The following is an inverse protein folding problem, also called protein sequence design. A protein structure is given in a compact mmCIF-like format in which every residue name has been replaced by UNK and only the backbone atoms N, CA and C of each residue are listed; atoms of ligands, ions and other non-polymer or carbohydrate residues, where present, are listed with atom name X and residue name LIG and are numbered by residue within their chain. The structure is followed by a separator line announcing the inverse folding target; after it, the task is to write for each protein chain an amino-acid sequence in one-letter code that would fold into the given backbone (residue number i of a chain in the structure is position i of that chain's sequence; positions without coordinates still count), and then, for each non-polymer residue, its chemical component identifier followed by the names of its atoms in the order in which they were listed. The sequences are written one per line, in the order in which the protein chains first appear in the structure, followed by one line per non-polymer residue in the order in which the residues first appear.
data_IF_965919158078
#
_entry.id   IF_965919158078
#
_cell.length_a   1.000
_cell.length_b   1.000
_cell.length_c   1.000
_cell.angle_alpha   90.00
_cell.angle_beta   90.00
_cell.angle_gamma   90.00
#
_symmetry.space_group_name_H-M   'P 1'
#
loop_
_entity.id
_entity.type
_entity.pdbx_description
1 polymer ?
#
# COMPACT_ATOMS: atom_id res chain seq x y z
N UNK A 1 59.01 34.64 2.21
CA UNK A 1 58.08 34.41 2.91
C UNK A 1 56.44 35.02 2.93
N UNK A 2 55.61 34.13 3.14
CA UNK A 2 54.02 34.34 2.48
C UNK A 2 53.58 32.80 2.44
N UNK A 3 53.60 32.35 3.35
CA UNK A 3 52.63 30.92 2.96
C UNK A 3 51.09 31.10 3.62
N UNK A 4 50.51 31.21 2.26
CA UNK A 4 48.37 31.35 2.80
C UNK A 4 48.02 29.90 2.98
N UNK A 5 47.55 29.54 4.15
CA UNK A 5 47.15 27.87 4.10
C UNK A 5 45.77 28.51 3.50
N UNK A 6 45.42 27.73 2.65
CA UNK A 6 44.07 27.40 2.38
C UNK A 6 43.30 26.85 3.63
N UNK A 7 42.14 27.38 4.30
CA UNK A 7 41.46 27.03 5.33
C UNK A 7 40.80 25.81 5.19
N UNK A 8 40.60 24.56 5.23
CA UNK A 8 40.23 23.19 5.28
C UNK A 8 38.59 23.89 5.34
N UNK A 9 37.70 23.65 4.43
CA UNK A 9 36.27 23.43 4.49
C UNK A 9 35.68 21.78 4.86
N UNK A 10 36.30 22.13 6.38
CA UNK A 10 35.06 20.73 7.13
C UNK A 10 33.82 21.80 7.91
N UNK A 11 33.37 22.32 7.10
CA UNK A 11 32.05 22.84 7.16
C UNK A 11 31.54 21.78 8.31
N UNK A 12 31.37 22.17 10.35
CA UNK A 12 30.92 21.54 11.21
C UNK A 12 29.58 21.43 10.56
N UNK A 13 28.99 20.07 10.43
CA UNK A 13 27.63 20.03 10.08
C UNK A 13 26.92 20.42 11.27
N UNK A 14 25.91 21.36 11.57
CA UNK A 14 25.55 21.77 12.92
C UNK A 14 24.19 20.94 13.25
N UNK A 15 24.10 20.07 13.85
CA UNK A 15 23.01 19.26 14.40
C UNK A 15 22.01 20.01 14.81
N UNK A 16 21.19 20.14 13.44
CA UNK A 16 19.38 20.92 13.20
C UNK A 16 18.51 19.88 13.96
N UNK A 17 17.32 20.59 15.21
CA UNK A 17 16.81 19.44 15.86
C UNK A 17 15.99 18.49 14.96
N UNK A 18 15.67 17.43 14.79
CA UNK A 18 15.12 16.25 14.10
C UNK A 18 13.65 16.60 14.20
N UNK A 19 13.11 17.54 14.71
CA UNK A 19 11.69 18.06 14.77
C UNK A 19 11.31 19.11 14.03
N UNK A 20 11.97 19.46 13.48
CA UNK A 20 12.27 20.87 12.65
C UNK A 20 10.84 20.84 11.36
N UNK A 21 9.94 21.78 10.99
CA UNK A 21 8.68 22.13 9.74
C UNK A 21 9.42 20.76 8.70
N UNK A 22 10.92 22.26 8.63
CA UNK A 22 11.32 21.15 7.34
C UNK A 22 12.44 19.83 7.52
N UNK A 23 12.42 19.17 8.33
CA UNK A 23 12.93 17.59 8.66
C UNK A 23 12.60 17.10 7.53
N UNK A 24 12.75 16.11 7.11
CA UNK A 24 12.33 14.80 6.58
C UNK A 24 11.73 13.86 7.83
N UNK A 25 11.99 13.85 9.19
CA UNK A 25 10.83 12.95 10.17
C UNK A 25 9.70 14.06 9.92
N UNK A 26 9.40 15.07 10.07
CA UNK A 26 8.22 15.95 10.21
C UNK A 26 7.48 15.95 9.20
N UNK A 27 7.79 15.62 8.02
CA UNK A 27 7.89 15.42 6.29
C UNK A 27 6.91 14.30 6.08
N UNK A 28 7.85 12.84 7.33
CA UNK A 28 7.17 11.77 6.63
C UNK A 28 6.18 11.23 7.85
N UNK A 29 6.41 12.21 9.20
CA UNK A 29 5.19 12.08 9.90
C UNK A 29 4.02 12.74 9.58
N UNK A 30 4.13 14.15 9.21
CA UNK A 30 2.80 14.57 8.40
C UNK A 30 1.87 13.57 7.29
N UNK A 31 2.55 12.87 6.16
CA UNK A 31 1.85 12.52 5.19
C UNK A 31 1.79 11.57 5.85
N UNK A 32 1.86 10.78 6.65
CA UNK A 32 1.63 9.66 7.51
C UNK A 32 0.07 9.79 8.23
N UNK A 33 -0.13 11.06 9.13
CA UNK A 33 -1.01 11.69 9.12
C UNK A 33 -1.78 12.11 8.63
N UNK A 34 -2.01 12.23 7.36
CA UNK A 34 -2.46 12.63 5.92
C UNK A 34 -3.16 11.16 5.69
N UNK A 35 -2.46 10.23 5.18
CA UNK A 35 -2.83 8.96 5.17
C UNK A 35 -3.41 8.05 6.43
N UNK A 36 -3.60 8.34 7.42
CA UNK A 36 -4.27 8.01 8.71
C UNK A 36 -5.63 8.47 8.50
N UNK A 37 -5.49 10.02 8.30
CA UNK A 37 -6.44 10.49 8.41
C UNK A 37 -7.63 10.08 7.19
N UNK A 38 -6.82 10.17 5.56
CA UNK A 38 -7.49 9.59 4.55
C UNK A 38 -7.68 8.42 3.83
N UNK A 39 -6.65 7.69 3.64
CA UNK A 39 -7.35 6.28 3.13
C UNK A 39 -6.63 5.43 4.49
N UNK A 40 -6.61 5.78 5.76
CA UNK A 40 -7.02 4.55 6.81
C UNK A 40 -8.36 5.02 7.66
N UNK A 41 -8.84 6.01 7.11
CA UNK A 41 -9.76 5.96 7.14
C UNK A 41 -10.93 5.01 5.82
N UNK A 42 -11.10 5.39 4.71
CA UNK A 42 -11.07 4.70 3.63
C UNK A 42 -11.45 3.09 4.16
N UNK A 43 -10.11 2.50 4.48
CA UNK A 43 -9.83 1.39 5.13
C UNK A 43 -10.56 0.65 6.44
N UNK A 44 -10.89 1.65 7.17
CA UNK A 44 -11.71 1.55 8.08
C UNK A 44 -13.18 0.92 7.56
N UNK A 45 -13.88 2.01 6.63
CA UNK A 45 -15.08 1.95 6.00
C UNK A 45 -15.27 0.77 4.95
N UNK A 46 -13.86 0.25 4.34
CA UNK A 46 -13.97 -0.89 3.35
C UNK A 46 -13.94 -2.15 4.65
N UNK A 47 -13.23 -2.46 5.63
CA UNK A 47 -13.00 -3.14 6.19
C UNK A 47 -14.18 -3.73 7.13
N UNK A 48 -14.90 -2.85 7.55
CA UNK A 48 -16.69 -2.91 7.94
C UNK A 48 -17.93 -4.04 6.81
N UNK A 49 -16.87 -4.21 5.89
CA UNK A 49 -17.98 -4.95 4.60
C UNK A 49 -19.24 -4.02 3.96
N UNK A 50 -19.49 -3.99 3.27
CA UNK A 50 -20.24 -3.16 1.99
C UNK A 50 -19.83 -1.88 2.32
N UNK A 51 -19.32 -1.03 2.73
CA UNK A 51 -18.80 0.08 3.35
C UNK A 51 -19.37 0.87 4.77
N UNK A 52 -20.30 -0.33 5.07
CA UNK A 52 -20.95 -0.26 6.81
C UNK A 52 -22.35 -0.12 6.36
N UNK A 53 -22.95 -0.60 4.83
CA UNK A 53 -24.08 -1.24 4.59
C UNK A 53 -24.63 -2.85 4.36
N UNK A 54 -25.82 -2.66 4.43
CA UNK A 54 -26.20 -3.80 4.43
C UNK A 54 -26.41 -4.54 2.96
N UNK A 55 -26.52 -3.74 2.06
CA UNK A 55 -26.68 -3.84 0.46
C UNK A 55 -24.92 -3.61 0.12
N UNK A 56 -24.34 -4.90 -0.07
CA UNK A 56 -22.88 -4.60 -0.72
C UNK A 56 -22.63 -3.56 -1.71
N UNK A 57 -23.62 -4.12 -2.75
CA UNK A 57 -23.60 -4.03 -4.40
C UNK A 57 -23.01 -2.72 -4.25
N UNK A 58 -23.76 -1.44 -3.67
CA UNK A 58 -23.46 -0.06 -4.05
C UNK A 58 -22.09 -0.02 -3.69
N UNK A 59 -21.59 -0.62 -2.20
CA UNK A 59 -20.27 -0.34 -2.18
C UNK A 59 -18.92 -0.85 -3.08
N UNK A 60 -19.46 -2.49 -3.42
CA UNK A 60 -18.42 -2.95 -4.45
C UNK A 60 -18.65 -2.44 -5.79
N UNK A 61 -19.53 -2.22 -6.53
CA UNK A 61 -19.80 -1.30 -7.76
C UNK A 61 -19.23 0.61 -7.76
N UNK A 62 -19.27 0.72 -6.33
CA UNK A 62 -18.03 1.68 -6.26
C UNK A 62 -16.41 1.83 -5.84
N UNK A 63 -16.17 0.23 -5.72
CA UNK A 63 -14.64 -0.10 -5.72
C UNK A 63 -14.17 -0.20 -6.72
N UNK A 64 -15.32 -0.85 -7.87
CA UNK A 64 -14.89 -1.29 -8.88
C UNK A 64 -14.62 -0.02 -9.73
N UNK A 65 -15.01 0.68 -9.63
CA UNK A 65 -14.87 2.21 -10.00
C UNK A 65 -13.65 2.88 -9.65
N UNK A 66 -13.58 2.88 -8.40
CA UNK A 66 -12.13 3.29 -7.27
C UNK A 66 -11.41 2.39 -8.11
N UNK A 67 -11.02 1.16 -8.15
CA UNK A 67 -10.23 0.61 -8.31
C UNK A 67 -9.78 0.28 -10.31
N UNK A 68 -10.90 0.19 -10.56
CA UNK A 68 -10.48 0.86 -12.65
C UNK A 68 -9.47 2.18 -12.61
N UNK A 69 -10.17 3.40 -12.05
CA UNK A 69 -9.52 4.28 -12.27
C UNK A 69 -8.21 4.64 -11.67
N UNK A 70 -8.21 4.01 -10.58
CA UNK A 70 -6.68 3.96 -9.53
C UNK A 70 -6.12 2.57 -10.27
N UNK A 71 -5.85 2.08 -10.92
CA UNK A 71 -5.18 1.31 -12.51
C UNK A 71 -4.72 1.88 -13.43
N UNK A 72 -5.55 3.17 -14.06
CA UNK A 72 -4.78 4.48 -14.84
C UNK A 72 -4.12 5.41 -14.50
N UNK A 73 -4.99 5.79 -13.18
CA UNK A 73 -4.04 7.06 -12.76
C UNK A 73 -3.02 6.81 -11.61
N UNK A 74 -2.88 5.41 -11.30
CA UNK A 74 -1.65 5.02 -10.62
C UNK A 74 -0.14 4.70 -11.23
N UNK A 75 -0.38 4.48 -12.74
CA UNK A 75 0.78 4.66 -13.82
C UNK A 75 0.68 6.31 -13.89
N UNK A 76 0.13 6.98 -14.49
CA UNK A 76 -0.52 8.25 -14.78
C UNK A 76 0.07 9.44 -13.38
N UNK A 77 0.28 8.90 -12.37
CA UNK A 77 -0.27 9.87 -11.43
C UNK A 77 1.14 10.46 -11.03
N UNK A 78 2.59 9.57 -11.35
CA UNK A 78 3.92 9.91 -11.21
C UNK A 78 3.59 11.30 -12.17
N UNK A 79 3.36 11.45 -13.47
CA UNK A 79 3.22 12.38 -14.50
C UNK A 79 2.73 13.61 -13.87
N UNK A 80 1.62 13.01 -13.10
CA UNK A 80 0.68 14.09 -12.56
C UNK A 80 1.32 15.12 -11.75
N UNK A 81 2.16 14.25 -10.69
CA UNK A 81 2.71 14.90 -9.76
C UNK A 81 4.21 15.84 -10.34
N UNK A 82 4.61 15.79 -11.19
CA UNK A 82 5.42 16.48 -11.62
C UNK A 82 4.91 18.11 -12.04
N UNK A 83 3.67 17.97 -12.34
CA UNK A 83 3.15 19.09 -13.21
C UNK A 83 2.42 20.13 -12.33
N UNK A 84 1.96 19.46 -11.20
CA UNK A 84 1.07 19.92 -10.06
C UNK A 84 2.11 20.49 -8.79
N UNK A 85 2.95 19.55 -8.74
CA UNK A 85 3.47 19.19 -7.65
C UNK A 85 3.11 18.81 -6.40
N UNK A 86 3.78 18.42 -5.48
CA UNK A 86 3.33 17.74 -3.71
C UNK A 86 1.92 18.06 -3.13
N UNK A 87 1.68 19.94 -3.20
CA UNK A 87 0.86 20.41 -2.58
C UNK A 87 -0.29 20.24 -3.67
N UNK A 88 -0.36 20.53 -4.41
CA UNK A 88 -2.21 20.35 -5.11
C UNK A 88 -2.53 18.94 -5.19
N UNK A 89 -1.07 18.19 -5.91
CA UNK A 89 -1.60 16.55 -5.57
C UNK A 89 -2.11 16.15 -4.69
N UNK A 90 -1.49 16.29 -3.41
CA UNK A 90 -1.90 15.48 -2.28
C UNK A 90 -3.25 16.18 -1.94
N UNK A 91 -3.70 17.64 -2.04
CA UNK A 91 -5.11 18.21 -2.18
C UNK A 91 -5.96 17.90 -2.53
N UNK A 92 -5.38 17.63 -4.12
CA UNK A 92 -6.45 16.95 -5.31
C UNK A 92 -7.26 15.66 -5.01
N UNK A 93 -5.88 14.65 -4.00
CA UNK A 93 -5.50 13.30 -3.67
C UNK A 93 -6.92 13.12 -2.52
N UNK A 94 -6.57 13.98 -1.28
CA UNK A 94 -7.21 13.74 0.02
C UNK A 94 -8.66 13.95 -0.47
N UNK A 95 -8.97 15.40 -1.02
CA UNK A 95 -10.18 15.24 -0.68
C UNK A 95 -11.47 14.69 -1.31
N UNK A 96 -11.04 13.49 -2.71
CA UNK A 96 -11.92 12.76 -3.27
C UNK A 96 -11.73 11.52 -1.67
N UNK A 97 -11.52 11.23 -1.01
CA UNK A 97 -12.24 10.64 -0.02
C UNK A 97 -12.86 11.15 0.80
N UNK A 98 -12.84 12.62 0.85
CA UNK A 98 -14.50 13.09 1.68
C UNK A 98 -15.41 12.95 1.17
N UNK A 99 -15.36 12.67 -0.33
CA UNK A 99 -16.38 13.08 -1.30
C UNK A 99 -17.25 11.70 -1.07
N UNK A 100 -15.96 10.24 -1.09
CA UNK A 100 -16.45 9.08 -1.03
C UNK A 100 -17.13 8.62 0.22
N UNK A 101 -16.88 9.27 1.09
CA UNK A 101 -17.55 9.06 2.64
C UNK A 101 -19.22 9.69 2.37
N UNK A 102 -18.98 10.85 2.03
CA UNK A 102 -20.07 11.57 1.93
C UNK A 102 -21.06 10.81 1.22
N UNK A 103 -20.85 9.97 -0.05
CA UNK A 103 -21.77 9.46 -0.98
C UNK A 103 -22.37 8.38 -0.30
N UNK A 104 -21.80 7.47 0.42
CA UNK A 104 -22.21 6.67 1.42
C UNK A 104 -23.46 7.23 2.71
N UNK A 105 -23.44 8.27 3.27
CA UNK A 105 -24.42 8.92 3.73
C UNK A 105 -25.47 9.40 3.24
N UNK A 106 -25.52 10.37 2.15
CA UNK A 106 -26.52 10.59 0.95
C UNK A 106 -26.93 9.15 0.24
N UNK A 107 -26.40 7.98 0.57
CA UNK A 107 -27.17 6.68 0.33
C UNK A 107 -27.57 5.74 1.03
N UNK A 108 -27.54 6.48 2.31
CA UNK A 108 -28.31 5.74 3.84
C UNK A 108 -29.89 6.33 3.78
N UNK A 109 -29.76 7.81 3.30
CA UNK A 109 -31.17 8.37 3.30
C UNK A 109 -31.81 8.35 1.95
N UNK A 110 -31.02 8.00 0.42
CA UNK A 110 -31.79 8.25 -0.69
C UNK A 110 -31.46 6.90 -1.27
N UNK A 111 -30.89 5.61 -1.25
CA UNK A 111 -30.33 4.67 -1.80
C UNK A 111 -29.99 4.69 -2.86
N UNK A 112 -29.76 5.55 -3.79
CA UNK A 112 -29.31 5.81 -4.99
C UNK A 112 -27.85 5.81 -5.30
N UNK A 113 -27.23 4.32 -6.14
CA UNK A 113 -26.17 4.12 -5.93
C UNK A 113 -25.05 4.96 -7.20
N UNK A 114 -25.70 5.76 -7.57
CA UNK A 114 -25.09 6.93 -8.80
C UNK A 114 -23.88 7.19 -8.26
N UNK A 115 -24.61 7.95 -7.20
CA UNK A 115 -23.24 9.15 -6.33
C UNK A 115 -22.11 8.26 -5.92
N UNK A 116 -22.30 7.08 -4.98
CA UNK A 116 -21.67 6.11 -4.79
C UNK A 116 -20.23 5.75 -5.75
N UNK A 117 -20.90 5.61 -6.74
CA UNK A 117 -19.95 4.76 -8.01
C UNK A 117 -19.31 6.18 -8.74
N UNK A 118 -19.81 7.47 -9.07
CA UNK A 118 -18.90 8.49 -9.44
C UNK A 118 -18.02 9.15 -8.62
N UNK A 119 -18.20 9.08 -6.96
CA UNK A 119 -17.40 9.11 -5.91
C UNK A 119 -16.48 8.39 -5.97
N UNK A 120 -16.88 6.83 -6.09
CA UNK A 120 -15.44 5.44 -6.36
C UNK A 120 -14.57 6.07 -7.38
N UNK A 121 -15.25 6.18 -8.46
CA UNK A 121 -14.19 6.60 -9.79
C UNK A 121 -13.65 8.04 -9.62
N UNK A 122 -13.72 9.48 -9.32
CA UNK A 122 -13.20 10.09 -8.50
C UNK A 122 -11.90 9.84 -7.55
N UNK A 123 -12.73 9.15 -6.43
CA UNK A 123 -11.65 8.79 -5.72
C UNK A 123 -10.20 8.16 -6.20
N UNK A 124 -10.50 7.15 -6.87
CA UNK A 124 -9.60 6.12 -7.83
C UNK A 124 -8.69 7.16 -8.70
N UNK A 125 -8.84 7.99 -8.91
CA UNK A 125 -8.20 9.29 -9.76
C UNK A 125 -7.08 10.02 -8.50
N UNK A 126 -8.15 10.44 -7.42
CA UNK A 126 -7.27 10.82 -5.94
C UNK A 126 -6.54 9.87 -5.54
N UNK A 127 -6.74 8.95 -5.12
CA UNK A 127 -5.67 7.67 -4.88
C UNK A 127 -4.41 7.38 -5.34
N UNK A 128 -4.96 7.82 -7.12
CA UNK A 128 -3.52 7.93 -7.75
C UNK A 128 -2.27 8.44 -7.65
N UNK A 129 -3.46 9.92 -7.35
CA UNK A 129 -2.29 11.31 -7.08
C UNK A 129 -1.57 10.84 -5.76
N UNK A 130 -2.50 10.91 -4.55
CA UNK A 130 -1.91 10.89 -3.27
C UNK A 130 -0.76 9.67 -3.05
N UNK A 131 -1.11 8.24 -3.69
CA UNK A 131 0.17 7.55 -3.62
C UNK A 131 1.40 7.48 -4.60
N UNK A 132 1.15 8.35 -5.68
CA UNK A 132 2.21 8.80 -6.42
C UNK A 132 3.21 10.18 -5.27
N UNK A 133 2.31 11.15 -5.18
CA UNK A 133 3.15 11.92 -4.13
C UNK A 133 3.93 11.42 -2.58
N UNK A 134 2.85 10.58 -2.31
CA UNK A 134 3.42 9.70 -1.03
C UNK A 134 4.61 9.26 -1.13
N UNK A 135 4.60 8.18 -2.63
CA UNK A 135 5.88 7.33 -2.77
C UNK A 135 7.08 8.76 -2.93
N UNK A 136 6.69 9.52 -3.74
CA UNK A 136 8.29 10.88 -3.92
C UNK A 136 8.00 11.07 -3.04
N UNK A 137 7.83 11.32 -1.74
CA UNK A 137 7.75 11.87 -0.34
C UNK A 137 8.63 11.22 -0.08
N UNK A 138 8.37 9.82 0.41
CA UNK A 138 8.89 8.35 1.06
C UNK A 138 10.32 8.40 0.66
N UNK A 139 10.66 8.20 -0.59
CA UNK A 139 11.44 7.94 -1.54
C UNK A 139 13.11 9.39 -1.36
N UNK A 140 12.45 10.18 -1.69
CA UNK A 140 13.50 11.32 -1.64
C UNK A 140 13.95 12.28 -0.06
N UNK A 141 12.75 12.02 0.41
CA UNK A 141 13.36 13.41 2.03
C UNK A 141 14.46 12.45 2.81
N UNK A 142 13.84 11.24 3.01
CA UNK A 142 14.67 10.24 3.96
C UNK A 142 15.77 10.32 3.27
N UNK A 143 17.33 10.46 4.68
CA UNK A 143 18.51 9.91 4.19
C UNK A 143 18.62 8.40 3.46
N UNK A 144 19.89 7.87 2.71
CA UNK A 144 19.71 6.64 1.99
C UNK A 144 19.90 5.92 3.10
N UNK A 145 20.90 6.19 4.45
CA UNK A 145 20.93 5.36 5.57
C UNK A 145 20.32 4.83 6.54
N UNK A 146 19.05 5.51 6.40
CA UNK A 146 18.29 5.60 7.20
C UNK A 146 16.60 4.91 6.66
N UNK A 147 16.52 4.87 5.14
CA UNK A 147 14.95 4.74 4.42
C UNK A 147 14.39 4.22 5.09
N UNK A 148 14.98 2.80 5.42
CA UNK A 148 13.98 1.69 6.30
C UNK A 148 13.28 2.03 7.26
N UNK A 149 13.54 2.92 8.21
CA UNK A 149 13.23 3.00 9.41
C UNK A 149 11.62 4.49 9.59
N UNK A 150 12.24 5.69 8.33
CA UNK A 150 10.97 6.11 7.77
C UNK A 150 9.94 5.46 7.54
N UNK A 151 10.21 4.62 6.74
CA UNK A 151 9.44 3.92 5.85
C UNK A 151 8.57 3.07 6.60
N UNK A 152 8.75 2.19 8.13
CA UNK A 152 8.48 1.81 9.05
C UNK A 152 7.64 2.68 9.73
N UNK A 153 7.95 4.00 9.78
CA UNK A 153 7.34 4.82 10.62
C UNK A 153 6.25 5.02 9.90
N UNK A 154 6.29 5.63 8.76
CA UNK A 154 4.90 6.23 8.03
C UNK A 154 3.88 4.62 7.82
N UNK A 155 4.39 3.37 7.68
CA UNK A 155 3.56 2.59 7.83
C UNK A 155 2.62 2.13 9.34
N UNK A 156 3.21 2.37 10.02
CA UNK A 156 2.84 2.16 11.32
C UNK A 156 1.81 3.15 11.60
N UNK A 157 1.88 4.30 11.69
CA UNK A 157 0.85 5.78 11.53
C UNK A 157 0.13 5.54 10.62
N UNK A 158 -0.11 5.09 9.80
CA UNK A 158 -0.98 5.09 8.28
C UNK A 158 -1.91 3.58 8.72
N UNK A 159 -1.46 2.80 9.67
CA UNK A 159 -1.93 1.36 9.70
C UNK A 159 -2.87 2.02 11.29
N UNK A 160 -2.30 2.97 11.97
CA UNK A 160 -2.93 3.03 13.05
C UNK A 160 -4.70 3.78 12.50
N UNK A 161 -4.54 4.25 11.44
CA UNK A 161 -5.93 5.02 10.68
C UNK A 161 -6.76 3.90 10.99
N UNK A 162 -6.41 2.67 10.59
CA UNK A 162 -7.59 1.65 10.20
C UNK A 162 -7.81 0.99 11.89
N UNK A 163 -6.74 1.15 12.59
CA UNK A 163 -7.41 0.73 14.23
C UNK A 163 -7.65 1.98 14.53
N UNK A 164 -7.87 3.16 14.42
CA UNK A 164 -8.75 4.24 15.08
C UNK A 164 -9.98 4.26 14.46
N UNK A 165 -10.41 4.35 12.93
CA UNK A 165 -11.08 4.00 12.11
C UNK A 165 -11.74 3.25 12.53
N UNK A 166 -11.43 1.61 12.56
CA UNK A 166 -12.52 0.64 13.23
C UNK A 166 -13.24 0.57 15.17
N UNK A 167 -12.22 1.55 15.92
CA UNK A 167 -12.58 1.93 16.98
C UNK A 167 -13.97 2.94 17.12
N UNK A 168 -13.95 4.05 16.04
CA UNK A 168 -15.40 4.71 15.73
C UNK A 168 -16.91 3.99 15.68
N UNK A 169 -17.11 3.12 14.74
CA UNK A 169 -17.92 2.46 14.51
C UNK A 169 -18.15 1.10 15.65
N UNK A 170 -17.24 1.10 16.11
CA UNK A 170 -17.54 0.04 17.60
C UNK A 170 -18.23 0.81 18.83
N UNK A 171 -17.40 2.22 18.91
CA UNK A 171 -18.11 2.65 19.78
C UNK A 171 -19.06 3.35 19.73
N UNK A 172 -19.22 4.17 18.59
CA UNK A 172 -20.83 4.72 18.06
C UNK A 172 -22.02 3.24 18.21
N UNK A 173 -21.88 2.29 17.48
CA UNK A 173 -22.82 1.49 17.78
C UNK A 173 -22.58 0.86 18.72
N UNK A 174 -21.86 0.78 19.80
CA UNK A 174 -22.20 -0.25 20.61
C UNK A 174 -23.66 -1.09 21.47
N UNK A 175 -24.49 0.32 21.91
CA UNK A 175 -25.72 -0.08 22.05
C UNK A 175 -26.67 -0.62 21.21
N UNK A 176 -26.20 -0.72 20.02
CA UNK A 176 -27.15 -0.75 18.90
C UNK A 176 -26.76 -2.15 18.16
N UNK A 177 -27.62 -2.95 18.71
CA UNK A 177 -27.62 -4.46 18.67
C UNK A 177 -28.30 -4.71 17.33
N UNK A 178 -29.43 -4.12 16.59
CA UNK A 178 -30.25 -4.26 15.46
C UNK A 178 -30.10 -3.68 14.24
N UNK A 179 -29.00 -2.52 14.42
CA UNK A 179 -28.95 -1.35 13.49
C UNK A 179 -28.19 -2.44 12.19
N UNK A 180 -28.90 -2.52 11.00
CA UNK A 180 -28.77 -2.59 9.67
C UNK A 180 -27.42 -2.48 9.29
N UNK A 181 -27.11 -0.99 9.40
CA UNK A 181 -26.69 0.03 8.65
C UNK A 181 -25.79 0.67 9.73
N UNK A 182 -24.54 1.34 9.37
CA UNK A 182 -23.88 2.30 9.71
C UNK A 182 -24.54 3.61 10.20
N UNK A 183 -24.31 4.21 11.60
CA UNK A 183 -25.29 5.94 11.73
C UNK A 183 -24.35 6.89 11.09
N UNK A 184 -24.94 7.85 10.62
CA UNK A 184 -25.20 8.91 9.64
C UNK A 184 -23.81 9.72 10.59
N UNK A 185 -23.74 9.31 11.84
CA UNK A 185 -22.70 10.18 12.55
C UNK A 185 -21.16 9.25 12.77
N UNK A 186 -21.39 8.33 11.83
CA UNK A 186 -19.80 7.52 12.02
C UNK A 186 -19.39 8.07 10.88
N UNK A 187 -20.44 8.01 9.64
CA UNK A 187 -19.77 9.04 8.56
C UNK A 187 -19.90 9.83 8.41
N UNK A 188 -20.42 11.05 9.38
CA UNK A 188 -19.66 12.38 9.34
C UNK A 188 -18.77 12.74 10.23
N UNK A 189 -18.57 11.44 11.10
CA UNK A 189 -17.03 11.18 11.85
C UNK A 189 -16.15 11.30 11.01
N UNK A 190 -16.53 10.36 10.13
CA UNK A 190 -15.24 9.71 9.07
C UNK A 190 -14.69 10.70 8.02
N UNK A 191 -15.81 11.63 7.57
CA UNK A 191 -15.50 13.10 6.49
C UNK A 191 -15.26 13.48 7.00
N UNK A 192 -15.27 13.93 8.94
CA UNK A 192 -14.40 14.88 9.58
C UNK A 192 -13.13 15.00 9.79
N UNK A 193 -12.98 13.51 9.54
CA UNK A 193 -11.43 13.21 9.60
C UNK A 193 -10.83 13.83 8.18
N UNK A 194 -11.76 12.78 7.42
CA UNK A 194 -10.91 12.82 6.04
C UNK A 194 -10.39 14.56 5.60
N UNK A 195 -11.28 15.14 5.44
CA UNK A 195 -11.48 16.87 5.47
C UNK A 195 -10.35 17.43 6.24
N UNK A 196 -10.29 17.15 7.49
CA UNK A 196 -8.75 17.59 8.44
C UNK A 196 -7.52 16.88 7.58
N UNK A 197 -7.36 15.46 7.17
CA UNK A 197 -6.78 15.36 6.19
C UNK A 197 -6.64 15.79 5.46
N UNK A 198 -7.45 16.92 4.33
CA UNK A 198 -7.34 17.23 3.28
C UNK A 198 -6.88 18.63 3.45
N UNK A 199 -7.12 18.95 4.39
CA UNK A 199 -7.10 20.94 4.80
C UNK A 199 -5.00 20.57 5.60
N UNK A 200 -4.87 19.05 6.46
CA UNK A 200 -3.43 19.38 6.46
C UNK A 200 -2.59 18.95 5.29
N UNK A 201 -3.17 18.51 4.02
CA UNK A 201 -2.35 18.10 2.94
C UNK A 201 -1.76 19.15 2.12
N UNK A 202 -2.93 20.76 2.84
CA UNK A 202 -2.53 21.99 1.80
C UNK A 202 -1.40 22.64 1.65
N UNK A 203 -1.23 22.81 3.31
CA UNK A 203 -0.45 24.56 3.98
C UNK A 203 1.19 23.40 4.44
N UNK A 204 0.76 21.78 4.83
CA UNK A 204 2.24 21.06 5.69
C UNK A 204 3.17 20.77 4.76
N UNK A 205 3.43 20.95 3.66
CA UNK A 205 4.44 20.72 2.83
C UNK A 205 5.48 21.75 2.55
N UNK A 206 6.42 21.94 3.06
CA UNK A 206 7.35 22.92 2.68
C UNK A 206 7.80 22.74 1.00
N UNK A 207 8.03 24.06 0.12
CA UNK A 207 8.22 23.84 -0.98
C UNK A 207 9.78 23.42 -1.41
N UNK A 208 10.75 23.46 -0.15
CA UNK A 208 12.03 23.18 -0.45
C UNK A 208 12.36 22.48 1.41
N UNK A 209 12.40 21.37 1.00
CA UNK A 209 12.76 20.19 2.26
C UNK A 209 14.10 20.37 2.24
N UNK A 210 15.08 20.05 3.11
CA UNK A 210 16.04 20.58 3.37
C UNK A 210 16.36 19.22 4.70
N UNK A 211 17.74 18.22 4.23
CA UNK A 211 17.45 17.12 4.89
C UNK A 211 18.67 17.98 6.11
N UNK A 212 18.85 17.10 7.00
CA UNK A 212 19.51 17.33 8.72
C UNK A 212 21.27 16.90 8.29
N UNK A 213 21.86 16.69 7.50
CA UNK A 213 23.09 17.04 6.37
C UNK A 213 22.94 18.26 5.96
N UNK A 214 22.47 19.19 5.91
CA UNK A 214 22.45 20.20 5.13
C UNK A 214 22.01 20.22 3.12
N UNK A 215 21.91 18.71 2.96
CA UNK A 215 21.45 18.52 1.42
C UNK A 215 20.15 19.07 1.20
N UNK A 216 20.06 19.58 0.37
CA UNK A 216 18.41 19.59 -0.03
C UNK A 216 17.84 18.24 -0.76
N UNK A 217 16.69 18.05 -0.66
CA UNK A 217 15.62 16.79 -0.93
C UNK A 217 16.03 17.28 -2.31
N UNK A 218 16.57 16.00 -3.24
CA UNK A 218 17.07 16.44 -4.61
C UNK A 218 15.67 16.56 -5.56
N UNK A 219 15.87 17.34 -6.29
CA UNK A 219 15.12 17.68 -7.68
C UNK A 219 15.25 16.25 -8.19
N UNK A 220 14.61 15.92 -7.70
CA UNK A 220 14.02 14.29 -8.76
C UNK A 220 13.94 14.10 -10.02
N UNK A 221 15.57 14.79 -11.29
CA UNK A 221 15.04 13.87 -12.40
C UNK A 221 14.39 12.98 -12.88
N UNK A 222 13.23 13.31 -12.96
CA UNK A 222 12.32 12.56 -13.47
C UNK A 222 12.20 12.84 -15.16
N UNK A 223 11.62 11.73 -16.03
CA UNK A 223 11.86 11.08 -17.47
C UNK A 223 10.61 12.17 -17.52
N UNK A 224 10.49 12.15 -18.99
CA UNK A 224 9.49 12.78 -19.41
C UNK A 224 8.20 11.86 -19.50
N UNK A 225 6.82 12.24 -19.31
CA UNK A 225 5.57 11.52 -18.88
C UNK A 225 5.65 10.31 -20.13
N UNK A 226 6.28 10.34 -21.21
CA UNK A 226 6.01 9.96 -22.60
C UNK A 226 7.22 8.78 -22.63
N UNK A 227 8.41 8.94 -22.01
CA UNK A 227 9.65 8.06 -21.32
C UNK A 227 8.68 7.14 -20.71
N UNK A 228 8.32 7.70 -19.36
CA UNK A 228 7.93 6.82 -18.38
C UNK A 228 7.01 6.00 -18.65
N UNK A 229 5.71 5.96 -19.44
CA UNK A 229 4.86 5.35 -19.97
C UNK A 229 4.92 4.54 -20.52
N UNK A 230 5.99 4.88 -21.89
CA UNK A 230 6.82 3.17 -22.75
C UNK A 230 7.72 2.72 -21.75
N UNK A 231 8.25 3.27 -20.82
CA UNK A 231 9.20 2.32 -20.06
C UNK A 231 8.05 1.34 -19.09
N UNK A 232 6.85 1.85 -18.58
CA UNK A 232 6.13 0.95 -17.81
C UNK A 232 5.65 -0.26 -18.87
N UNK A 233 5.30 -0.03 -20.32
CA UNK A 233 4.76 -0.48 -21.02
C UNK A 233 5.38 -1.66 -21.51
N UNK A 234 6.65 -1.87 -21.36
CA UNK A 234 8.02 -2.69 -21.48
C UNK A 234 7.70 -3.92 -20.17
N UNK A 235 7.81 -3.40 -19.32
CA UNK A 235 7.58 -4.29 -18.17
C UNK A 235 6.02 -5.05 -17.93
N UNK A 236 5.43 -5.33 -18.94
CA UNK A 236 4.09 -5.90 -19.28
C UNK A 236 4.65 -7.01 -20.22
N UNK A 237 6.17 -6.67 -20.71
CA UNK A 237 6.77 -7.57 -21.46
C UNK A 237 8.33 -8.22 -20.75
N UNK A 238 8.26 -7.73 -19.60
CA UNK A 238 9.58 -8.17 -18.52
C UNK A 238 8.88 -9.59 -18.40
N UNK A 239 9.90 -10.86 -18.32
CA UNK A 239 9.64 -11.80 -17.21
C UNK A 239 10.16 -11.86 -16.19
N UNK A 240 10.48 -11.04 -15.38
CA UNK A 240 10.34 -10.78 -14.01
C UNK A 240 9.04 -10.53 -13.55
N UNK A 241 8.84 -9.30 -14.04
CA UNK A 241 7.50 -9.06 -13.89
C UNK A 241 6.02 -9.37 -13.93
N UNK A 242 6.28 -10.13 -15.05
CA UNK A 242 5.21 -11.57 -15.39
C UNK A 242 5.23 -12.83 -14.56
N UNK A 243 6.32 -13.19 -13.86
CA UNK A 243 6.20 -14.09 -12.86
C UNK A 243 5.90 -13.04 -11.27
N UNK A 244 5.67 -11.83 -10.81
CA UNK A 244 4.89 -11.17 -10.06
C UNK A 244 3.14 -11.09 -10.16
N UNK A 245 3.12 -10.97 -11.62
CA UNK A 245 1.75 -10.61 -11.43
C UNK A 245 0.79 -11.57 -10.98
N UNK A 246 0.83 -12.51 -11.03
CA UNK A 246 -0.35 -13.57 -10.11
C UNK A 246 -0.32 -13.66 -8.20
N UNK A 247 0.74 -13.03 -7.88
CA UNK A 247 0.69 -12.41 -6.72
C UNK A 247 0.50 -10.82 -6.86
N UNK A 248 0.67 -9.66 -7.39
CA UNK A 248 0.33 -8.77 -7.51
C UNK A 248 -1.31 -8.79 -7.33
N UNK A 249 -1.60 -9.41 -8.56
CA UNK A 249 -3.28 -9.87 -8.38
C UNK A 249 -4.09 -10.40 -7.22
N UNK A 250 -3.47 -11.19 -6.89
CA UNK A 250 -4.41 -11.68 -5.44
C UNK A 250 -3.94 -10.53 -4.20
N UNK A 251 -3.22 -10.22 -4.71
CA UNK A 251 -2.38 -9.18 -2.77
C UNK A 251 -4.27 -8.24 -2.87
N UNK A 252 -4.88 -7.93 -3.50
CA UNK A 252 -5.92 -7.13 -3.15
C UNK A 252 -7.69 -7.69 -3.91
N UNK A 253 -6.91 -8.96 -4.43
CA UNK A 253 -8.41 -9.77 -5.07
C UNK A 253 -9.29 -10.45 -3.20
N UNK A 254 -8.24 -10.54 -2.23
CA UNK A 254 -9.51 -11.18 -1.35
C UNK A 254 -10.16 -10.48 -0.30
N UNK A 255 -9.70 -8.87 -0.83
CA UNK A 255 -10.61 -8.37 0.51
C UNK A 255 -11.95 -8.46 0.34
N UNK A 256 -12.69 -8.41 -1.02
CA UNK A 256 -14.07 -8.68 -1.19
C UNK A 256 -14.63 -9.73 -0.02
N UNK A 257 -13.73 -10.81 -0.39
CA UNK A 257 -14.50 -12.19 0.36
C UNK A 257 -14.20 -11.66 1.89
N UNK A 258 -12.88 -11.13 2.60
CA UNK A 258 -12.55 -11.07 4.05
C UNK A 258 -13.76 -9.87 4.55
N UNK A 259 -13.61 -9.06 3.92
CA UNK A 259 -14.46 -7.85 4.45
C UNK A 259 -16.01 -7.71 4.36
N UNK A 260 -16.30 -8.84 2.75
CA UNK A 260 -17.93 -8.69 2.47
C UNK A 260 -18.52 -9.70 3.51
N UNK A 261 -18.08 -11.13 3.17
CA UNK A 261 -18.18 -12.18 3.17
C UNK A 261 -18.10 -13.19 4.39
N UNK A 262 -16.67 -12.58 4.90
CA UNK A 262 -16.89 -12.89 6.28
C UNK A 262 -16.98 -12.18 7.21
N UNK A 263 -16.41 -10.91 7.68
CA UNK A 263 -16.87 -9.89 8.56
C UNK A 263 -18.01 -9.18 8.28
N UNK A 264 -18.90 -9.20 6.84
CA UNK A 264 -19.96 -8.84 7.00
C UNK A 264 -21.08 -9.53 7.36
N UNK A 265 -21.10 -10.62 6.69
CA UNK A 265 -22.04 -11.78 6.78
C UNK A 265 -22.11 -12.16 8.14
N UNK A 266 -20.88 -12.29 8.72
CA UNK A 266 -21.03 -12.89 9.92
C UNK A 266 -21.37 -12.67 11.19
N UNK A 267 -20.76 -11.26 11.29
CA UNK A 267 -21.06 -10.93 12.07
C UNK A 267 -21.80 -9.60 12.74
N UNK A 268 -21.98 -8.97 13.84
CA UNK A 268 -22.67 -7.70 14.48
C UNK A 268 -22.43 -6.50 13.76
N UNK A 269 -23.10 -5.40 13.66
CA UNK A 269 -22.10 -4.12 13.00
C UNK A 269 -21.18 -3.48 14.02
N UNK A 270 -21.41 -3.75 15.49
CA UNK A 270 -20.50 -3.70 16.80
C UNK A 270 -19.14 -4.38 16.51
N UNK A 271 -19.62 -5.84 16.40
CA UNK A 271 -18.52 -6.55 16.02
C UNK A 271 -17.85 -6.39 14.77
N UNK A 272 -17.80 -6.23 13.99
CA UNK A 272 -17.54 -5.55 12.64
C UNK A 272 -15.87 -4.54 12.78
N UNK A 273 -16.71 -3.53 13.61
CA UNK A 273 -15.53 -2.90 13.85
C UNK A 273 -14.94 -3.00 15.16
N UNK A 274 -14.92 -4.06 16.05
CA UNK A 274 -14.01 -4.54 16.60
C UNK A 274 -12.84 -5.42 16.00
N UNK A 275 -13.70 -6.34 15.00
CA UNK A 275 -12.79 -7.00 14.00
C UNK A 275 -11.70 -5.94 13.06
N UNK A 276 -12.06 -5.04 12.73
CA UNK A 276 -11.59 -4.47 12.31
C UNK A 276 -10.12 -3.68 12.93
N UNK A 277 -10.70 -3.54 14.28
CA UNK A 277 -9.51 -3.08 15.02
C UNK A 277 -8.17 -3.89 15.03
N UNK A 278 -8.26 -5.31 15.59
CA UNK A 278 -7.82 -6.39 15.25
C UNK A 278 -7.09 -7.09 14.10
N UNK A 279 -7.83 -6.31 12.79
CA UNK A 279 -7.17 -6.84 11.57
C UNK A 279 -6.35 -5.73 11.22
N UNK A 280 -6.45 -4.78 11.47
CA UNK A 280 -5.58 -3.56 11.46
C UNK A 280 -4.23 -3.52 11.92
N UNK A 281 -4.64 -4.41 13.57
CA UNK A 281 -3.29 -4.25 14.69
C UNK A 281 -2.63 -5.45 14.24
N UNK A 282 -3.62 -6.58 13.71
CA UNK A 282 -2.17 -7.45 13.05
C UNK A 282 -1.56 -7.40 12.23
N UNK A 283 -2.05 -6.78 11.33
CA UNK A 283 -1.41 -6.27 10.15
C UNK A 283 0.15 -5.44 10.26
N UNK A 284 -0.43 -4.75 11.53
CA UNK A 284 1.34 -3.98 11.52
C UNK A 284 2.22 -5.06 12.22
N UNK A 285 1.37 -5.92 12.84
CA UNK A 285 2.76 -7.10 13.60
C UNK A 285 3.19 -8.04 12.42
N UNK A 286 2.24 -8.45 11.56
CA UNK A 286 2.61 -9.23 10.53
C UNK A 286 3.78 -8.27 9.64
N UNK A 287 3.34 -7.45 9.34
CA UNK A 287 4.70 -6.26 8.53
C UNK A 287 5.84 -6.41 9.41
N UNK A 288 5.84 -6.49 10.85
CA UNK A 288 7.41 -6.17 11.52
C UNK A 288 7.73 -7.54 11.53
N UNK A 289 6.49 -8.84 11.73
CA UNK A 289 7.51 -10.18 11.73
C UNK A 289 8.52 -10.38 10.34
N UNK A 290 7.43 -10.25 8.99
CA UNK A 290 8.21 -10.57 8.14
C UNK A 290 9.44 -10.10 7.65
N UNK A 291 9.40 -8.99 7.96
CA UNK A 291 10.35 -7.66 7.68
C UNK A 291 11.75 -8.03 8.55
N UNK A 292 11.57 -8.38 9.44
CA UNK A 292 12.70 -8.92 10.31
C UNK A 292 13.00 -9.98 9.93
N UNK A 293 12.24 -11.19 9.60
CA UNK A 293 12.61 -12.63 8.60
C UNK A 293 13.33 -12.15 7.83
N UNK A 294 13.11 -11.44 6.95
CA UNK A 294 13.26 -11.17 5.45
C UNK A 294 14.73 -10.10 5.55
N UNK A 295 14.99 -9.70 6.67
CA UNK A 295 16.12 -8.53 7.23
C UNK A 295 17.45 -8.99 7.89
N UNK A 296 16.36 -10.09 8.63
CA UNK A 296 17.76 -10.37 9.75
C UNK A 296 18.02 -11.57 10.05
N UNK A 297 17.39 -12.66 9.36
CA UNK A 297 17.36 -14.13 9.52
C UNK A 297 18.25 -14.92 8.98
N UNK A 298 19.45 -14.33 8.45
CA UNK A 298 20.24 -15.06 6.91
C UNK A 298 21.20 -14.18 6.58
N UNK A 299 22.25 -14.79 6.27
CA UNK A 299 23.22 -14.25 5.31
C UNK A 299 23.63 -13.74 4.00
N UNK A 300 22.56 -14.81 3.19
CA UNK A 300 22.51 -14.73 1.59
C UNK A 300 21.07 -14.44 2.02
N UNK A 301 21.16 -12.83 1.02
CA UNK A 301 19.63 -12.66 0.24
C UNK A 301 18.58 -13.68 -0.04
N UNK A 302 19.31 -14.50 -0.73
CA UNK A 302 18.35 -15.81 -1.47
C UNK A 302 17.38 -16.60 -0.59
N UNK A 303 18.89 -17.22 0.62
CA UNK A 303 18.13 -17.70 1.52
C UNK A 303 16.87 -17.25 1.99
N UNK A 304 17.30 -15.55 2.89
CA UNK A 304 16.04 -14.82 3.06
C UNK A 304 14.85 -14.70 2.27
N UNK A 305 14.89 -15.08 0.94
CA UNK A 305 13.60 -14.90 0.23
C UNK A 305 12.69 -16.14 0.21
N UNK A 306 13.81 -17.68 0.15
CA UNK A 306 13.28 -18.44 0.71
C UNK A 306 12.47 -18.99 2.06
N UNK A 307 13.32 -18.42 3.09
CA UNK A 307 12.64 -18.46 4.15
C UNK A 307 11.01 -17.85 4.68
N UNK A 308 11.38 -16.70 3.97
CA UNK A 308 10.10 -15.33 3.77
C UNK A 308 8.78 -16.22 2.60
N UNK A 309 8.76 -16.89 1.93
CA UNK A 309 8.15 -17.17 0.87
C UNK A 309 8.06 -18.35 1.72
N UNK A 310 8.65 -19.18 2.40
CA UNK A 310 7.82 -20.83 3.00
C UNK A 310 7.23 -20.00 3.96
N UNK A 311 7.79 -19.30 4.95
CA UNK A 311 6.68 -18.77 6.22
C UNK A 311 5.19 -18.52 5.73
N UNK A 312 5.59 -17.57 4.51
CA UNK A 312 4.11 -17.02 4.23
C UNK A 312 3.27 -17.97 3.10
N UNK A 313 3.98 -18.83 2.76
CA UNK A 313 3.13 -20.21 2.21
C UNK A 313 2.48 -20.92 3.90
N UNK A 314 3.31 -21.65 4.47
CA UNK A 314 2.51 -21.99 5.76
C UNK A 314 1.55 -21.33 5.77
N UNK A 315 1.60 -20.09 6.71
CA UNK A 315 0.78 -19.16 7.17
C UNK A 315 -0.44 -19.36 6.88
N UNK A 316 -0.01 -18.94 4.92
CA UNK A 316 -1.20 -18.52 4.34
C UNK A 316 -1.86 -20.06 3.86
N UNK A 317 -1.47 -21.17 3.92
CA UNK A 317 -2.11 -22.21 3.64
C UNK A 317 -3.02 -22.72 4.74
N UNK A 318 -2.13 -22.32 6.28
CA UNK A 318 -3.18 -22.45 7.49
C UNK A 318 -4.23 -21.61 7.72
N UNK A 319 -4.14 -20.73 7.44
CA UNK A 319 -5.28 -19.53 7.48
C UNK A 319 -5.95 -19.70 6.35
N UNK A 320 -6.37 -20.11 5.26
CA UNK A 320 -7.21 -20.45 3.99
C UNK A 320 -7.60 -21.89 4.30
N UNK A 321 -7.17 -23.22 4.89
CA UNK A 321 -7.80 -24.02 5.49
C UNK A 321 -8.62 -23.93 6.53
N UNK A 322 -8.59 -23.25 7.49
CA UNK A 322 -9.11 -22.48 8.66
C UNK A 322 -10.37 -21.81 8.09
N UNK A 323 -9.97 -20.91 6.77
CA UNK A 323 -11.37 -20.73 5.99
C UNK A 323 -12.16 -21.26 5.41
N UNK A 324 -11.56 -22.44 4.87
CA UNK A 324 -12.65 -23.55 4.64
C UNK A 324 -12.96 -23.82 5.45
N UNK A 325 -12.73 -24.70 6.60
CA UNK A 325 -13.20 -24.86 7.58
C UNK A 325 -14.42 -24.12 8.56
N UNK A 326 -14.18 -22.75 7.99
CA UNK A 326 -15.20 -22.23 8.91
C UNK A 326 -16.21 -21.93 7.70
N UNK A 327 -16.28 -21.33 6.20
CA UNK A 327 -17.22 -21.64 5.21
C UNK A 327 -17.74 -22.91 5.54
N UNK A 328 -17.33 -24.08 5.48
CA UNK A 328 -18.01 -25.22 5.08
C UNK A 328 -19.04 -25.20 6.13
N UNK A 329 -19.21 -24.53 7.64
CA UNK A 329 -20.41 -24.67 8.32
C UNK A 329 -21.36 -23.27 7.70
N UNK A 330 -21.69 -22.38 6.93
CA UNK A 330 -22.58 -22.03 6.32
C UNK A 330 -22.50 -22.19 4.63
N UNK A 331 -22.51 -23.03 4.02
CA UNK A 331 -22.46 -23.15 2.96
C UNK A 331 -23.09 -22.59 1.59
N UNK A 332 -24.86 -21.90 2.23
CA UNK A 332 -25.49 -21.30 1.24
C UNK A 332 -25.44 -19.57 1.64
N UNK A 333 -24.43 -19.31 2.46
CA UNK A 333 -24.31 -18.46 2.72
C UNK A 333 -25.24 -17.31 3.47
N UNK A 334 -26.23 -18.65 4.03
CA UNK A 334 -26.89 -17.85 5.17
C UNK A 334 -26.63 -18.61 6.44
N UNK A 335 -26.27 -16.97 7.34
CA UNK A 335 -25.92 -17.32 8.55
C UNK A 335 -27.07 -16.82 9.43
N UNK A 336 -27.87 -17.59 9.79
CA UNK A 336 -28.82 -17.05 11.06
C UNK A 336 -29.18 -16.08 11.97
N UNK A 337 -27.66 -16.29 12.73
CA UNK A 337 -27.75 -15.81 14.00
C UNK A 337 -26.51 -15.09 14.15
N UNK A 338 -26.18 -13.42 13.45
CA UNK A 338 -25.01 -13.01 13.51
C UNK A 338 -24.14 -12.96 14.58
N UNK A 339 -22.68 -13.42 14.45
CA UNK A 339 -22.10 -13.10 15.73
C UNK A 339 -21.67 -12.08 16.14
N UNK A 340 -21.88 -11.85 17.72
CA UNK A 340 -22.11 -10.96 18.80
C UNK A 340 -20.18 -10.99 19.62
N UNK A 341 -19.31 -10.34 20.04
CA UNK A 341 -18.38 -10.25 20.80
C UNK A 341 -18.52 -10.40 22.08
N UNK A 342 -20.11 -9.83 22.78
CA UNK A 342 -20.45 -10.25 24.19
C UNK A 342 -21.49 -11.81 24.23
N UNK A 343 -22.10 -11.87 22.84
CA UNK A 343 -23.46 -12.81 23.53
C UNK A 343 -23.49 -14.19 22.85
N UNK A 344 -22.53 -14.25 21.31
CA UNK A 344 -21.84 -15.38 21.16
C UNK A 344 -20.46 -16.41 21.78
N UNK A 345 -20.19 -15.82 23.09
CA UNK A 345 -19.28 -16.59 23.64
C UNK A 345 -18.11 -17.21 22.62
N UNK A 346 -18.02 -18.30 22.86
CA UNK A 346 -17.20 -19.64 22.20
C UNK A 346 -17.16 -19.55 20.87
N UNK A 347 -18.46 -19.17 20.32
CA UNK A 347 -18.56 -19.18 18.96
C UNK A 347 -18.22 -18.67 18.36
N UNK A 348 -18.08 -17.20 18.81
CA UNK A 348 -16.87 -15.93 18.37
C UNK A 348 -15.60 -16.25 17.75
N UNK A 349 -15.01 -16.81 19.20
CA UNK A 349 -13.77 -16.78 19.24
C UNK A 349 -12.82 -17.38 17.83
N UNK A 350 -13.28 -18.64 17.34
CA UNK A 350 -13.10 -18.80 16.12
C UNK A 350 -12.52 -18.29 15.13
N UNK A 351 -14.02 -17.68 14.14
CA UNK A 351 -14.33 -16.92 13.76
C UNK A 351 -13.32 -15.66 13.44
N UNK A 352 -13.36 -15.13 14.91
CA UNK A 352 -12.54 -14.06 15.09
C UNK A 352 -11.07 -14.23 14.82
N UNK A 353 -10.74 -15.32 15.84
CA UNK A 353 -8.79 -15.49 15.24
C UNK A 353 -8.76 -15.31 13.97
N UNK A 354 -9.72 -16.29 13.06
CA UNK A 354 -9.59 -16.53 11.53
C UNK A 354 -9.32 -14.80 10.92
N UNK A 355 -10.39 -14.01 10.86
CA UNK A 355 -10.38 -12.75 10.79
C UNK A 355 -8.62 -12.48 10.99
N UNK A 356 -8.40 -12.00 12.47
CA UNK A 356 -7.22 -11.68 12.92
C UNK A 356 -5.90 -11.99 12.08
N UNK A 357 -6.24 -13.51 11.94
CA UNK A 357 -5.23 -14.05 10.87
C UNK A 357 -5.08 -13.23 9.67
N UNK A 358 -6.31 -12.91 9.01
CA UNK A 358 -6.08 -12.75 7.92
C UNK A 358 -5.35 -11.83 7.66
N UNK A 359 -5.75 -10.63 8.42
CA UNK A 359 -5.02 -9.17 8.44
C UNK A 359 -3.34 -9.16 8.80
N UNK A 360 -3.30 -10.46 9.69
CA UNK A 360 -1.60 -10.85 9.60
C UNK A 360 -1.11 -11.12 8.03
N UNK A 361 -1.61 -12.34 7.78
CA UNK A 361 -1.54 -13.06 6.19
C UNK A 361 -1.14 -12.05 5.00
N UNK A 362 -2.20 -10.84 5.21
CA UNK A 362 -2.61 -9.68 4.59
C UNK A 362 -0.83 -9.25 4.29
N UNK A 363 -0.78 -8.55 5.71
CA UNK A 363 0.71 -7.79 5.60
C UNK A 363 1.84 -8.10 4.99
N UNK A 364 1.87 -9.52 5.65
CA UNK A 364 3.22 -11.19 5.63
C UNK A 364 3.59 -10.84 3.61
N UNK A 365 2.26 -10.89 3.28
CA UNK A 365 2.18 -11.29 1.96
C UNK A 365 2.35 -9.73 1.00
N UNK A 366 1.80 -8.92 1.28
CA UNK A 366 2.46 -7.80 0.92
C UNK A 366 3.68 -7.27 1.09
N UNK A 367 4.13 -7.27 2.28
CA UNK A 367 5.91 -6.96 2.38
C UNK A 367 6.57 -7.77 2.03
N UNK A 368 6.01 -9.33 1.79
CA UNK A 368 7.39 -10.21 0.81
C UNK A 368 6.94 -9.53 -0.72
N UNK A 369 5.87 -9.38 -1.14
CA UNK A 369 6.16 -8.72 -2.61
C UNK A 369 7.04 -7.72 -2.83
N UNK A 370 7.01 -7.25 -2.02
CA UNK A 370 7.97 -5.43 -1.89
C UNK A 370 9.69 -6.01 -1.49
N UNK A 371 9.00 -6.94 -0.70
CA UNK A 371 10.51 -7.17 -0.38
C UNK A 371 11.24 -7.72 -2.16
N UNK A 372 10.58 -8.51 -2.49
CA UNK A 372 10.64 -9.49 -3.82
C UNK A 372 11.19 -8.06 -4.92
N UNK A 373 10.75 -7.80 -4.83
CA UNK A 373 10.72 -6.04 -6.25
C UNK A 373 12.08 -5.60 -5.96
N UNK A 374 12.19 -4.70 -4.64
CA UNK A 374 13.02 -4.24 -3.94
C UNK A 374 14.55 -4.92 -4.28
N UNK A 375 14.44 -6.80 -4.17
CA UNK A 375 15.26 -7.62 -4.67
C UNK A 375 15.95 -7.57 -5.82
N UNK A 376 15.22 -6.86 -6.90
CA UNK A 376 15.05 -7.28 -8.36
C UNK A 376 15.92 -5.79 -9.32
N UNK A 377 15.79 -4.84 -8.18
CA UNK A 377 16.66 -3.19 -8.64
C UNK A 377 17.08 -2.67 -7.54
N UNK A 378 18.54 -2.30 -8.29
CA UNK A 378 19.19 -1.48 -7.09
C UNK A 378 19.19 0.15 -7.42
N UNK A 379 18.61 0.59 -8.35
CA UNK A 379 17.97 1.76 -9.12
C UNK A 379 16.78 2.23 -8.60
N UNK A 380 16.65 3.65 -8.09
CA UNK A 380 15.27 3.74 -7.67
C UNK A 380 14.47 3.95 -8.45
N UNK A 381 14.82 4.44 -10.08
CA UNK A 381 13.67 4.63 -10.97
C UNK A 381 12.95 3.53 -11.12
N UNK A 382 13.73 2.43 -11.59
CA UNK A 382 13.09 0.73 -11.74
C UNK A 382 12.53 0.34 -10.97
N UNK A 383 12.83 0.92 -10.09
CA UNK A 383 12.00 0.23 -8.67
C UNK A 383 11.13 0.83 -8.33
N UNK A 384 11.09 2.44 -8.92
CA UNK A 384 9.77 3.26 -8.53
C UNK A 384 8.81 2.34 -9.59
N UNK A 385 8.75 2.00 -10.72
CA UNK A 385 8.49 1.28 -12.21
C UNK A 385 7.77 0.03 -11.90
N UNK A 386 8.62 -0.76 -11.10
CA UNK A 386 8.09 -1.73 -10.81
C UNK A 386 7.01 -1.62 -9.78
N UNK A 387 7.18 -1.19 -8.50
CA UNK A 387 6.24 -0.76 -7.51
C UNK A 387 4.96 0.02 -7.98
N UNK A 388 5.16 0.52 -9.63
CA UNK A 388 3.54 1.35 -9.81
C UNK A 388 3.24 0.25 -10.89
N UNK A 389 3.92 -0.93 -11.42
CA UNK A 389 3.22 -1.91 -12.18
C UNK A 389 2.51 -2.73 -11.35
N UNK A 390 3.36 -3.26 -9.99
CA UNK A 390 2.80 -4.39 -9.30
C UNK A 390 1.08 -3.23 -8.58
N UNK A 391 1.57 -2.31 -7.70
CA UNK A 391 0.12 -1.46 -7.58
C UNK A 391 -0.85 -1.51 -8.79
N UNK A 392 -0.53 -1.36 -9.99
CA UNK A 392 -1.44 -1.27 -10.99
C UNK A 392 -1.78 -2.47 -11.45
N UNK A 393 -1.72 -3.36 -11.42
CA UNK A 393 -2.23 -5.61 -11.53
C UNK A 393 -3.10 -5.34 -10.11
N UNK A 394 -2.26 -4.96 -9.26
CA UNK A 394 -3.10 -5.15 -7.63
C UNK A 394 -4.23 -4.39 -7.89
N UNK A 395 -4.82 -3.45 -8.38
CA UNK A 395 -5.60 -2.47 -8.52
C UNK A 395 -6.67 -3.37 -9.87
N UNK A 396 -6.04 -3.46 -10.54
CA UNK A 396 -6.66 -4.33 -11.55
C UNK A 396 -7.76 -5.86 -11.07
N UNK A 397 -6.56 -6.59 -10.55
CA UNK A 397 -7.43 -7.54 -10.12
C UNK A 397 -8.72 -7.40 -8.80
N UNK A 398 -8.29 -5.94 -7.93
CA UNK A 398 -9.16 -5.73 -7.12
C UNK A 398 -10.60 -5.02 -7.22
N UNK A 399 -10.45 -4.80 -8.51
CA UNK A 399 -11.63 -4.10 -10.03
C UNK A 399 -12.51 -5.44 -10.25
N UNK A 400 -11.98 -6.75 -9.94
CA UNK A 400 -12.78 -8.12 -10.80
C UNK A 400 -13.10 -8.24 -9.46
N UNK A 401 -12.63 -8.47 -8.56
CA UNK A 401 -12.63 -9.21 -7.12
C UNK A 401 -14.24 -8.57 -6.60
N UNK A 402 -14.20 -7.50 -6.37
CA UNK A 402 -15.74 -6.54 -5.59
C UNK A 402 -16.60 -7.02 -7.23
N UNK A 403 -16.56 -7.07 -8.18
CA UNK A 403 -17.14 -7.26 -8.95
C UNK A 403 -17.98 -8.80 -8.88
N UNK A 404 -17.08 -9.54 -8.93
CA UNK A 404 -17.30 -10.71 -8.67
C UNK A 404 -18.29 -10.91 -7.36
N UNK A 405 -18.18 -10.53 -6.34
CA UNK A 405 -18.82 -10.51 -5.24
C UNK A 405 -20.24 -9.68 -5.68
N UNK A 406 -20.16 -8.03 -6.76
CA UNK A 406 -21.35 -8.00 -6.64
C UNK A 406 -22.47 -8.95 -7.51
N UNK A 407 -22.09 -9.85 -8.53
CA UNK A 407 -22.62 -10.79 -9.41
C UNK A 407 -23.55 -12.27 -8.31
N UNK A 408 -23.02 -11.73 -6.82
CA UNK A 408 -23.39 -13.00 -5.97
C UNK A 408 -22.97 -14.51 -6.31
N UNK A 409 -21.81 -14.53 -6.60
CA UNK A 409 -21.13 -16.13 -7.25
C UNK A 409 -20.97 -16.18 -5.50
N UNK A 410 -20.94 -17.87 -5.69
CA UNK A 410 -21.12 -18.72 -4.34
C UNK A 410 -19.90 -18.06 -4.08
N UNK A 411 -19.67 -18.63 -2.27
CA UNK A 411 -18.86 -18.10 -1.45
C UNK A 411 -17.58 -19.27 -1.20
N UNK A 412 -18.04 -20.04 -1.88
CA UNK A 412 -16.69 -21.25 -1.79
C UNK A 412 -16.22 -21.62 -2.67
N UNK A 413 -16.50 -20.95 -4.19
CA UNK A 413 -15.68 -20.54 -5.48
C UNK A 413 -14.98 -19.59 -5.38
N UNK A 414 -15.51 -18.28 -4.55
CA UNK A 414 -14.44 -17.17 -4.12
C UNK A 414 -13.32 -17.37 -3.24
N UNK A 415 -13.61 -18.50 -2.52
CA UNK A 415 -12.30 -18.39 -1.27
C UNK A 415 -11.50 -19.89 -2.43
N UNK A 416 -11.79 -20.76 -2.52
CA UNK A 416 -11.19 -21.59 -3.95
C UNK A 416 -9.87 -20.48 -4.88
N UNK A 417 -10.60 -19.81 -5.50
CA UNK A 417 -10.03 -19.01 -6.33
C UNK A 417 -9.07 -18.17 -5.21
N UNK A 418 -9.86 -17.20 -4.65
CA UNK A 418 -8.24 -16.75 -3.88
C UNK A 418 -7.55 -17.77 -3.40
N UNK A 419 -7.54 -18.71 -2.79
CA UNK A 419 -6.89 -19.82 -2.39
C UNK A 419 -5.24 -20.52 -3.30
N UNK A 420 -6.41 -20.80 -4.56
CA UNK A 420 -5.49 -21.14 -5.53
C UNK A 420 -4.61 -19.69 -6.12
N UNK A 421 -5.10 -18.46 -6.12
CA UNK A 421 -4.04 -17.15 -6.65
C UNK A 421 -3.06 -17.30 -5.62
N UNK A 422 -3.27 -17.52 -4.38
CA UNK A 422 -2.12 -16.96 -3.77
C UNK A 422 -1.45 -18.40 -3.27
N UNK A 423 -1.98 -19.60 -3.11
CA UNK A 423 -1.04 -20.95 -3.66
C UNK A 423 0.18 -20.59 -4.38
N UNK A 424 -0.54 -20.37 -6.13
CA UNK A 424 0.06 -20.25 -6.97
C UNK A 424 0.84 -18.98 -7.52
N UNK A 425 1.14 -18.07 -6.65
CA UNK A 425 1.89 -17.32 -6.44
C UNK A 425 3.24 -17.60 -5.51
N UNK A 426 3.05 -18.41 -4.67
CA UNK A 426 4.14 -18.80 -3.73
C UNK A 426 5.81 -19.34 -4.77
N UNK A 427 5.20 -20.53 -5.32
CA UNK A 427 5.98 -21.25 -6.43
C UNK A 427 7.10 -19.89 -7.31
N UNK A 428 6.25 -19.12 -8.08
CA UNK A 428 6.41 -18.35 -8.81
C UNK A 428 7.30 -16.91 -8.44
N UNK A 429 6.70 -17.02 -7.32
CA UNK A 429 7.88 -16.07 -6.48
C UNK A 429 9.20 -16.74 -5.87
N UNK A 430 9.06 -17.97 -5.71
CA UNK A 430 10.21 -18.56 -5.42
C UNK A 430 11.37 -18.87 -6.91
N UNK A 431 10.84 -18.98 -7.99
CA UNK A 431 11.51 -19.02 -9.11
C UNK A 431 11.81 -17.52 -9.30
N UNK A 432 11.53 -16.57 -9.38
CA UNK A 432 11.95 -15.66 -9.19
C UNK A 432 13.19 -15.13 -8.39
N UNK A 433 12.90 -15.54 -7.16
CA UNK A 433 14.05 -15.87 -6.43
C UNK A 433 15.52 -15.69 -6.34
N UNK A 434 14.90 -17.31 -7.09
CA UNK A 434 16.14 -18.26 -8.15
C UNK A 434 16.77 -17.59 -8.86
N UNK A 435 15.78 -17.42 -9.67
CA UNK A 435 16.24 -16.86 -11.12
C UNK A 435 17.01 -15.30 -11.19
N UNK A 436 16.50 -14.64 -10.40
CA UNK A 436 16.46 -13.30 -10.37
C UNK A 436 17.85 -12.27 -9.14
N UNK A 437 17.48 -12.66 -8.06
CA UNK A 437 17.94 -12.49 -6.58
C UNK A 437 19.68 -12.86 -6.86
N UNK A 438 20.10 -11.96 -6.34
CA UNK A 438 21.96 -12.16 -6.90
C UNK A 438 21.98 -12.19 -4.78
N UNK A 439 23.15 -13.07 -5.07
CA UNK A 439 23.77 -12.76 -3.76
C UNK A 439 24.91 -12.00 -3.82
N UNK A 440 25.27 -10.77 -2.40
CA UNK A 440 25.96 -9.83 -2.34
C UNK A 440 27.55 -9.96 -3.28
N UNK A 441 28.17 -11.15 -2.94
CA UNK A 441 29.57 -11.81 -3.52
C UNK A 441 29.23 -11.42 -5.19
N UNK A 442 28.12 -12.11 -5.31
CA UNK A 442 28.13 -12.03 -7.42
C UNK A 442 28.20 -10.61 -7.76
N UNK A 443 27.44 -9.63 -6.95
CA UNK A 443 27.38 -8.40 -7.27
C UNK A 443 28.33 -7.07 -6.98
N UNK A 444 29.16 -7.74 -5.92
CA UNK A 444 31.05 -6.82 -6.10
C UNK A 444 31.85 -7.58 -6.70
N UNK A 445 32.22 -8.69 -7.69
CA UNK A 445 32.68 -9.16 -8.75
C UNK A 445 31.90 -8.46 -9.74
N UNK A 446 31.12 -8.18 -10.06
CA UNK A 446 30.40 -7.44 -11.60
C UNK A 446 30.69 -6.38 -11.50
N UNK A 447 30.35 -5.05 -10.14
CA UNK A 447 30.92 -4.31 -9.98
C UNK A 447 32.09 -4.02 -10.20
N UNK A 448 32.99 -4.75 -10.14
CA UNK A 448 34.75 -4.59 -10.13
C UNK A 448 34.75 -4.82 -11.66
N UNK A 449 34.21 -5.84 -12.60
CA UNK A 449 34.02 -6.07 -13.76
C UNK A 449 33.59 -4.79 -14.60
N UNK A 450 32.74 -4.08 -14.59
CA UNK A 450 31.83 -3.31 -14.98
C UNK A 450 32.88 -1.88 -14.50
N UNK A 451 32.77 -1.64 -14.04
CA UNK A 451 34.72 -0.43 -13.40
C UNK A 451 35.64 -0.69 -14.23
N UNK A 452 36.21 -2.12 -14.21
CA UNK A 452 37.08 -2.17 -14.92
C UNK A 452 36.79 -2.27 -16.61
N UNK A 453 35.95 -2.54 -17.32
CA UNK A 453 35.55 -2.36 -18.52
C UNK A 453 35.41 -0.55 -18.61
N UNK A 454 34.87 0.00 -17.80
CA UNK A 454 34.36 1.58 -18.09
C UNK A 454 35.70 2.50 -17.93
N UNK A 455 37.12 1.69 -17.38
CA UNK A 455 38.14 2.30 -17.41
C UNK A 455 39.09 1.84 -18.63
N UNK A 456 38.88 1.07 -19.14
CA UNK A 456 39.63 0.24 -19.99
C UNK A 456 38.96 0.98 -21.71
N UNK A 457 38.24 2.32 -21.73
CA UNK A 457 37.81 2.87 -22.74
C UNK A 457 39.31 3.35 -23.36
N UNK A 458 39.58 3.40 -24.68
CA UNK A 458 40.88 4.77 -24.45
C UNK A 458 39.89 5.66 -25.13
N UNK A 459 40.97 6.61 -24.66
CA UNK A 459 40.50 8.49 -25.09
C UNK A 459 40.95 8.25 -26.28
N UNK A 460 40.07 8.69 -26.98
CA UNK A 460 40.56 9.27 -28.30
C UNK A 460 40.79 10.87 -28.03
N UNK A 461 42.21 10.83 -28.19
CA UNK A 461 42.73 12.28 -28.35
C UNK A 461 42.44 12.76 -29.87
N UNK A 462 41.56 13.68 -30.14
CA UNK A 462 41.68 14.03 -31.58
C UNK A 462 42.67 15.31 -31.33
N UNK A 463 43.47 14.59 -31.71
CA UNK A 463 44.75 16.06 -32.34
C UNK A 463 44.10 16.57 -33.75
N UNK A 464 43.51 17.65 -33.90
CA UNK A 464 43.75 18.53 -35.10
C UNK A 464 44.28 20.02 -34.51
N UNK A 465 45.66 19.45 -35.19
CA UNK A 465 46.36 20.71 -35.35
C UNK A 465 45.95 22.14 -35.74
N UNK A 466 46.56 23.12 -35.37
CA UNK A 466 47.46 24.31 -36.18
C UNK A 466 47.19 24.65 -37.81
N UNK A 467 46.77 26.18 -37.90
CA UNK A 467 46.99 26.96 -38.70
C UNK A 467 46.45 28.23 -39.44
N UNK A 468 47.15 29.17 -38.85
CA UNK A 468 46.22 30.69 -39.14
C UNK A 468 46.29 30.92 -40.90
N UNK A 469 45.74 32.37 -41.45
CA UNK A 469 44.76 33.03 -40.65
C UNK A 469 43.75 33.25 -41.53
#
# INVERSE_FOLDING_TARGET
MGSEQRPSTAAVAASRSPFRYNSPLVQVGLIGIVCFCCPGMFNALSGMGGGGQVDHTAANNANTALYTTFAVFGILGGGIYNLLGPRLTLLAGCSTYVLYAGSFLYYNHYHHQLFAIIAGAVLGIGAGLLWAGQGAIMTSYPPARRKGTYISFFWTVFNMGGVIGGLIPFVLNYHRTDAASVNDGTYIAFMFFMAAGAVLSSPSFPSRVVRDDGSRASDIAYSSVRTESVEILKLFADWRMLLIVPAAWASNFFYSYQFNNVNGLLFTLRTKGLNNVFYWGAQMIGSITIGYVLDFSFNSRRTRGFVGITTVAVLGTATWAGGLANQLRYPDGVWADKLDFKDSGAKFAGPFVLYVSYGLLDSMFQSLCYWVIGALADDSQTLSRFSGFYKGVQSAGAAVAWQVDTRGTRLLPQLIVNWSLTTASYPLLALLVMLAVKDTEDGEDEKSKALKTSASLPVEENAQGKGRP
#
